data_IF_081462775825
#
_entry.id   IF_081462775825
#
_cell.length_a   1.000
_cell.length_b   1.000
_cell.length_c   1.000
_cell.angle_alpha   90.00
_cell.angle_beta   90.00
_cell.angle_gamma   90.00
#
_symmetry.space_group_name_H-M   'P 1'
#
loop_
_entity.id
_entity.type
_entity.pdbx_description
1 polymer ?
#
# COMPACT_ATOMS: atom_id res chain seq x y z
N UNK A 1 1.56 -3.83 4.65
CA UNK A 1 0.67 -5.24 4.28
C UNK A 1 0.44 -5.60 5.57
N UNK A 2 0.61 -5.86 6.51
CA UNK A 2 0.12 -6.78 7.65
C UNK A 2 -1.32 -6.08 7.84
N UNK A 3 -2.04 -5.11 8.26
CA UNK A 3 -2.87 -4.18 8.23
C UNK A 3 -4.22 -4.73 7.34
N UNK A 4 -3.75 -4.82 5.97
CA UNK A 4 -4.56 -5.21 4.67
C UNK A 4 -4.48 -6.39 4.73
N UNK A 5 -3.31 -7.33 5.16
CA UNK A 5 -3.73 -8.93 5.32
C UNK A 5 -4.96 -9.16 6.36
N UNK A 6 -5.08 -8.88 7.38
CA UNK A 6 -5.82 -8.85 8.36
C UNK A 6 -7.30 -8.36 8.09
N UNK A 7 -7.26 -7.06 7.28
CA UNK A 7 -8.39 -6.59 6.62
C UNK A 7 -9.00 -7.26 5.83
N UNK A 8 -8.45 -7.74 4.72
CA UNK A 8 -8.73 -8.78 3.84
C UNK A 8 -9.45 -10.51 4.85
N UNK A 9 -8.75 -10.99 6.13
CA UNK A 9 -9.04 -11.86 6.11
C UNK A 9 -10.14 -11.58 6.99
N UNK A 10 -10.63 -10.47 7.93
CA UNK A 10 -11.78 -10.35 8.39
C UNK A 10 -13.22 -10.34 7.44
N UNK A 11 -12.91 -9.20 6.27
CA UNK A 11 -13.85 -9.25 5.41
C UNK A 11 -14.25 -10.79 4.71
N UNK A 12 -13.03 -11.52 4.82
CA UNK A 12 -13.40 -12.38 3.63
C UNK A 12 -14.85 -13.42 4.54
N UNK A 13 -14.38 -13.16 6.07
CA UNK A 13 -15.40 -14.26 7.09
C UNK A 13 -16.90 -13.44 6.98
N UNK A 14 -16.45 -11.94 7.13
CA UNK A 14 -18.97 -11.53 7.01
C UNK A 14 -18.71 -11.36 5.62
N UNK A 15 -18.14 -11.71 4.64
CA UNK A 15 -19.00 -11.01 2.93
C UNK A 15 -19.50 -12.77 2.68
N UNK A 16 -20.11 -12.34 1.67
CA UNK A 16 -21.47 -13.45 0.99
C UNK A 16 -20.34 -14.07 -0.18
N UNK A 17 -20.02 -15.25 -0.19
CA UNK A 17 -19.08 -16.11 -0.90
C UNK A 17 -19.14 -15.40 -2.33
N UNK A 18 -20.24 -15.44 -2.76
CA UNK A 18 -20.80 -15.46 -4.16
C UNK A 18 -20.29 -14.32 -4.51
N UNK A 19 -19.62 -12.82 -4.10
CA UNK A 19 -19.71 -11.81 -3.97
C UNK A 19 -18.38 -11.74 -4.53
N UNK A 20 -17.58 -12.09 -3.99
CA UNK A 20 -16.09 -12.12 -3.74
C UNK A 20 -15.48 -12.59 -4.84
N UNK A 21 -14.66 -11.59 -5.19
CA UNK A 21 -13.47 -11.19 -6.48
C UNK A 21 -11.81 -11.52 -6.12
N UNK A 22 -11.54 -12.66 -6.22
CA UNK A 22 -9.84 -12.64 -5.99
C UNK A 22 -9.10 -11.84 -6.99
N UNK A 23 -9.66 -11.67 -8.15
CA UNK A 23 -8.89 -10.98 -9.43
C UNK A 23 -8.50 -9.34 -8.67
N UNK A 24 -9.28 -9.24 -8.27
CA UNK A 24 -9.03 -7.43 -7.78
C UNK A 24 -8.10 -7.18 -6.77
N UNK A 25 -8.40 -8.40 -5.45
CA UNK A 25 -7.17 -8.04 -4.92
C UNK A 25 -5.77 -8.55 -5.35
N UNK A 26 -5.89 -9.31 -5.93
CA UNK A 26 -4.69 -9.87 -6.94
C UNK A 26 -3.79 -8.17 -7.51
N UNK A 27 -4.47 -7.70 -8.30
CA UNK A 27 -4.03 -6.73 -9.40
C UNK A 27 -3.67 -5.57 -7.76
N UNK A 28 -4.37 -5.20 -6.99
CA UNK A 28 -4.08 -4.07 -5.73
C UNK A 28 -2.95 -4.71 -4.94
N UNK A 29 -3.00 -6.13 -4.93
CA UNK A 29 -1.85 -6.87 -3.83
C UNK A 29 -0.13 -6.09 -4.87
N UNK A 30 -0.70 -6.34 -6.07
CA UNK A 30 0.96 -6.56 -7.11
C UNK A 30 1.48 -4.97 -7.39
N UNK A 31 0.10 -3.78 -7.40
CA UNK A 31 -0.07 -2.56 -8.11
C UNK A 31 0.97 -1.93 -6.53
N UNK A 32 0.56 -2.43 -5.47
CA UNK A 32 0.87 -1.82 -4.00
C UNK A 32 2.60 -2.39 -3.57
N UNK A 33 2.89 -3.88 -4.13
CA UNK A 33 3.79 -4.06 -3.99
C UNK A 33 5.00 -3.22 -5.31
N UNK A 34 4.90 -3.83 -6.47
CA UNK A 34 5.64 -3.07 -7.76
C UNK A 34 5.64 -1.07 -7.38
N UNK A 35 4.34 -0.73 -7.48
CA UNK A 35 4.20 0.80 -6.69
C UNK A 35 5.79 0.97 -5.65
N UNK A 36 5.72 0.70 -4.68
CA UNK A 36 6.21 0.65 -3.51
C UNK A 36 8.13 0.52 -3.72
N UNK A 37 8.30 -0.63 -4.43
CA UNK A 37 9.65 -0.97 -4.78
C UNK A 37 10.24 0.04 -5.77
N UNK A 38 8.94 0.57 -6.66
CA UNK A 38 9.61 1.88 -7.51
C UNK A 38 10.06 2.67 -6.78
N UNK A 39 9.03 3.40 -5.97
CA UNK A 39 9.41 4.55 -5.43
C UNK A 39 11.10 4.42 -4.24
N UNK A 40 10.75 3.11 -3.45
CA UNK A 40 12.20 2.84 -3.59
C UNK A 40 13.17 3.31 -3.98
N UNK A 41 13.48 2.13 -5.01
CA UNK A 41 14.79 2.10 -5.93
C UNK A 41 14.96 2.98 -7.05
N UNK A 42 14.03 3.62 -7.13
CA UNK A 42 14.08 4.76 -8.41
C UNK A 42 14.21 5.84 -8.02
N UNK A 43 13.59 6.51 -7.11
CA UNK A 43 13.74 8.01 -6.41
C UNK A 43 14.51 8.08 -5.17
N UNK A 44 14.47 7.17 -4.28
CA UNK A 44 14.56 7.23 -2.64
C UNK A 44 15.97 6.81 -2.89
N UNK A 45 16.78 5.76 -2.77
CA UNK A 45 17.69 4.93 -2.99
C UNK A 45 18.69 5.77 -3.51
N UNK A 46 18.25 5.92 -4.73
CA UNK A 46 19.81 6.97 -5.26
C UNK A 46 19.94 8.29 -5.03
N UNK A 47 19.07 9.03 -4.29
CA UNK A 47 18.75 10.28 -3.70
C UNK A 47 19.28 10.31 -2.49
N UNK A 48 19.21 9.50 -2.08
CA UNK A 48 20.00 9.48 -0.34
C UNK A 48 21.72 8.92 -1.04
N UNK A 49 22.39 8.26 -1.56
CA UNK A 49 23.31 8.12 -2.02
C UNK A 49 24.14 9.06 -1.97
N UNK A 50 23.53 9.56 -2.93
CA UNK A 50 23.74 11.43 -3.25
C UNK A 50 23.91 12.25 -1.92
N UNK A 51 23.24 12.11 -1.31
CA UNK A 51 22.61 12.89 -0.10
C UNK A 51 23.99 12.58 1.07
N UNK A 52 24.00 11.23 1.06
CA UNK A 52 25.22 10.49 1.59
C UNK A 52 26.70 10.36 1.42
N UNK A 53 26.83 11.05 -0.13
CA UNK A 53 27.97 11.05 -0.20
C UNK A 53 28.52 12.78 -0.19
N UNK A 54 27.63 13.62 -0.62
CA UNK A 54 27.53 14.93 0.12
C UNK A 54 27.72 15.16 1.45
N UNK A 55 26.63 14.41 2.43
CA UNK A 55 27.47 14.50 3.72
C UNK A 55 28.66 14.26 3.92
N UNK A 56 29.57 13.32 3.29
CA UNK A 56 30.91 13.03 3.93
C UNK A 56 31.67 13.86 3.37
N UNK A 57 31.68 14.13 1.88
CA UNK A 57 32.77 15.10 1.35
C UNK A 57 32.60 16.90 1.92
N UNK A 58 31.13 17.00 2.35
CA UNK A 58 31.26 18.57 2.89
C UNK A 58 30.41 18.86 4.24
N UNK A 59 30.30 17.50 4.61
CA UNK A 59 29.52 17.62 5.61
C UNK A 59 27.61 17.54 6.03
N UNK A 60 27.55 17.37 7.00
CA UNK A 60 25.91 17.03 7.24
C UNK A 60 25.20 18.27 6.77
N UNK A 61 25.79 19.79 7.15
CA UNK A 61 24.78 20.73 6.54
C UNK A 61 24.69 20.86 4.92
N UNK A 62 25.50 20.68 4.62
CA UNK A 62 25.59 20.52 3.13
C UNK A 62 24.93 19.61 2.12
N UNK A 63 24.32 18.56 2.70
CA UNK A 63 23.39 17.72 2.17
C UNK A 63 21.75 18.43 2.57
N UNK A 64 22.19 19.16 3.09
CA UNK A 64 20.21 19.69 3.64
C UNK A 64 20.05 21.16 2.76
N UNK A 65 21.24 21.35 2.37
CA UNK A 65 21.11 23.20 1.67
C UNK A 65 19.96 22.68 0.44
N UNK A 66 19.02 24.22 0.49
CA UNK A 66 18.22 24.09 -0.99
C UNK A 66 18.72 24.09 -2.29
N UNK A 67 20.49 24.23 -2.49
CA UNK A 67 21.19 24.23 -3.57
C UNK A 67 21.27 22.79 -4.19
N UNK A 68 21.20 21.85 -2.72
CA UNK A 68 21.32 20.28 -3.24
C UNK A 68 20.23 20.02 -3.86
N UNK A 69 19.07 20.44 -3.32
CA UNK A 69 18.02 20.10 -3.51
C UNK A 69 17.46 20.35 -4.82
N UNK A 70 18.19 21.40 -5.15
CA UNK A 70 18.02 21.66 -6.78
C UNK A 70 18.73 21.53 -7.58
N UNK A 71 19.72 20.51 -7.62
CA UNK A 71 20.32 19.97 -8.36
C UNK A 71 19.66 19.37 -9.41
N UNK A 72 20.20 19.68 -10.64
CA UNK A 72 19.32 19.21 -11.96
C UNK A 72 18.77 17.87 -12.04
N UNK A 73 20.04 16.49 -11.73
CA UNK A 73 19.97 15.18 -11.08
C UNK A 73 18.76 15.22 -10.11
N UNK A 74 18.59 15.51 -9.05
CA UNK A 74 18.04 15.93 -8.03
C UNK A 74 16.44 15.90 -8.07
N UNK A 75 16.26 16.79 -8.70
CA UNK A 75 14.74 17.71 -9.26
C UNK A 75 14.50 15.98 -10.49
N UNK A 76 14.92 15.76 -11.64
CA UNK A 76 14.71 14.91 -12.20
C UNK A 76 14.26 13.79 -11.42
N UNK A 77 15.18 13.35 -10.69
CA UNK A 77 15.03 11.69 -10.00
C UNK A 77 13.72 11.80 -9.04
N UNK A 78 13.11 12.86 -8.63
CA UNK A 78 12.22 13.33 -7.76
C UNK A 78 11.00 13.35 -8.80
N UNK A 79 11.06 14.18 -9.81
CA UNK A 79 9.62 13.82 -11.04
C UNK A 79 9.51 12.52 -11.39
N UNK A 80 10.23 11.84 -11.40
CA UNK A 80 10.47 10.25 -11.79
C UNK A 80 9.58 9.28 -10.94
N UNK A 81 9.96 10.37 -9.44
CA UNK A 81 8.96 9.49 -8.37
C UNK A 81 7.00 9.68 -8.56
N UNK A 82 6.80 10.80 -9.78
CA UNK A 82 5.50 10.24 -9.89
C UNK A 82 5.01 9.39 -10.41
N UNK A 83 5.91 8.89 -11.25
CA UNK A 83 5.53 7.15 -12.20
C UNK A 83 5.22 6.26 -10.67
N UNK A 84 5.82 5.56 -9.69
CA UNK A 84 5.54 4.26 -8.88
C UNK A 84 4.69 5.15 -7.65
N UNK A 85 4.80 6.20 -7.67
CA UNK A 85 3.81 6.58 -7.00
C UNK A 85 2.35 7.00 -7.65
N UNK A 86 1.73 7.07 -9.27
CA UNK A 86 1.01 6.56 -9.46
C UNK A 86 0.40 5.20 -9.46
N UNK A 87 1.35 4.33 -9.68
CA UNK A 87 1.10 3.00 -9.83
C UNK A 87 1.06 2.18 -8.38
N UNK A 88 1.52 2.81 -7.42
CA UNK A 88 0.38 2.59 -5.83
C UNK A 88 -0.03 3.23 -6.01
N UNK A 89 -0.99 4.64 -5.78
CA UNK A 89 -2.04 5.07 -5.91
C UNK A 89 -3.45 4.18 -6.46
N UNK A 90 -2.82 4.02 -7.70
CA UNK A 90 -4.06 2.93 -8.63
C UNK A 90 -4.35 1.64 -7.52
N UNK A 91 -3.21 1.20 -7.25
CA UNK A 91 -3.10 0.14 -6.36
C UNK A 91 -4.32 0.38 -5.25
N UNK A 92 -3.79 1.18 -4.35
CA UNK A 92 -5.06 1.72 -2.91
C UNK A 92 -6.25 1.55 -3.55
N UNK A 93 -6.72 2.44 -4.68
CA UNK A 93 -8.09 3.04 -5.77
C UNK A 93 -8.51 1.43 -5.03
N UNK A 94 -8.08 0.80 -6.47
CA UNK A 94 -8.95 -0.40 -6.17
C UNK A 94 -9.21 -1.77 -4.42
N UNK A 95 -8.13 -1.05 -4.41
CA UNK A 95 -8.38 -1.77 -2.51
C UNK A 95 -9.75 -1.02 -1.80
N UNK A 96 -9.99 0.20 -1.89
CA UNK A 96 -10.88 0.81 -1.56
C UNK A 96 -12.19 0.63 -2.42
N UNK A 97 -12.15 0.63 -3.45
CA UNK A 97 -13.33 0.65 -4.11
C UNK A 97 -14.00 -1.12 -4.08
N UNK A 98 -13.16 -1.76 -3.60
CA UNK A 98 -13.31 -3.05 -3.47
C UNK A 98 -13.80 -3.80 -2.00
N UNK A 99 -13.06 -2.30 -1.34
CA UNK A 99 -13.81 -2.36 0.31
C UNK A 99 -15.11 -1.94 0.13
N UNK A 100 -15.69 -0.77 -0.12
CA UNK A 100 -16.90 -0.32 -0.35
C UNK A 100 -17.53 -1.41 -1.06
N UNK A 101 -17.55 -1.69 -2.26
CA UNK A 101 -18.32 -2.64 -2.89
C UNK A 101 -18.74 -3.76 -2.18
N UNK A 102 -17.87 -4.37 -1.10
CA UNK A 102 -18.16 -5.98 -0.37
C UNK A 102 -18.98 -5.33 0.70
N UNK A 103 -19.07 -3.91 1.58
CA UNK A 103 -19.15 -3.52 2.36
C UNK A 103 -21.47 -3.61 2.22
N UNK A 104 -21.76 -3.37 0.92
CA UNK A 104 -23.27 -3.72 0.66
C UNK A 104 -23.41 -4.99 0.12
N UNK A 105 -22.56 -6.39 0.63
CA UNK A 105 -23.07 -7.31 0.27
C UNK A 105 -22.56 -8.33 1.92
N UNK A 106 -22.72 -7.55 2.87
CA UNK A 106 -22.49 -8.47 4.23
C UNK A 106 -23.19 -9.51 4.46
N UNK A 107 -22.86 -10.73 5.52
CA UNK A 107 -23.66 -11.30 6.08
C UNK A 107 -24.26 -10.87 7.56
N UNK A 108 -25.86 -11.13 7.39
CA UNK A 108 -26.30 -11.05 8.48
C UNK A 108 -25.90 -12.10 10.03
N UNK A 109 -25.53 -11.41 11.14
CA UNK A 109 -25.00 -12.50 12.09
C UNK A 109 -25.94 -14.01 12.42
N UNK A 110 -25.67 -14.15 12.20
CA UNK A 110 -26.24 -16.14 12.37
C UNK A 110 -27.23 -16.26 13.85
N UNK A 111 -25.94 -15.64 14.73
CA UNK A 111 -26.31 -15.81 16.02
C UNK A 111 -26.37 -14.68 17.02
N UNK A 112 -27.61 -14.09 17.68
CA UNK A 112 -28.04 -12.97 18.48
C UNK A 112 -27.69 -13.34 19.80
N UNK A 113 -27.08 -12.54 20.56
CA UNK A 113 -27.72 -12.52 21.90
C UNK A 113 -28.53 -12.77 23.21
N UNK A 114 -27.95 -14.69 23.09
CA UNK A 114 -29.25 -15.27 24.05
C UNK A 114 -29.38 -16.59 23.42
N UNK A 115 -28.70 -16.76 22.40
CA UNK A 115 -28.74 -18.50 21.74
C UNK A 115 -28.08 -19.49 21.91
N UNK A 116 -28.52 -20.33 21.96
CA UNK A 116 -27.53 -21.52 22.38
C UNK A 116 -26.53 -21.88 21.13
N UNK A 117 -25.60 -22.22 21.34
CA UNK A 117 -24.53 -22.19 20.70
C UNK A 117 -24.26 -23.47 20.13
N UNK A 118 -24.84 -24.11 19.00
CA UNK A 118 -24.82 -25.67 19.45
C UNK A 118 -23.39 -26.79 19.30
N UNK A 119 -23.36 -27.09 20.17
CA UNK A 119 -21.89 -27.61 20.25
C UNK A 119 -21.44 -28.26 19.25
N UNK A 120 -19.94 -28.39 18.59
CA UNK A 120 -20.43 -29.16 17.44
C UNK A 120 -19.94 -30.12 17.55
N UNK A 121 -20.84 -31.39 16.49
CA UNK A 121 -20.77 -32.31 17.08
C UNK A 121 -19.48 -32.93 16.42
N UNK A 122 -18.77 -33.86 17.18
CA UNK A 122 -17.26 -34.27 16.54
C UNK A 122 -17.80 -35.26 15.68
#
# INVERSE_FOLDING_TARGET
MFAIAVLIYSLRNVVKPEKWNDTWLKWSFWLLNIGLFGMVFVSLTPIRFIQLKEAFDNGYWASRTSEFLQQDIIQDLLLWRAVPDTIFLIGVIILVVFTIKIMFHLKKPKYKGGDSIPEAEE
#
